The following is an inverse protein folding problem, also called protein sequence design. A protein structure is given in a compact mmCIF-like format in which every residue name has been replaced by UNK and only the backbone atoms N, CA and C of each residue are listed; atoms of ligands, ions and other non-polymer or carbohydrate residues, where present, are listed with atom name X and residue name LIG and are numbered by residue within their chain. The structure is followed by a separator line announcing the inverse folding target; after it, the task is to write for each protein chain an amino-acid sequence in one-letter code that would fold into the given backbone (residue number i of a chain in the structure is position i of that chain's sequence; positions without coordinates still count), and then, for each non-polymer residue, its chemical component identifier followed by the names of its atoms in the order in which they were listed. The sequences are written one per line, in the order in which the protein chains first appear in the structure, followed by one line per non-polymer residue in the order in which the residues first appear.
data_IF_344752496719
#
_entry.id   IF_344752496719
#
_cell.length_a   1.000
_cell.length_b   1.000
_cell.length_c   1.000
_cell.angle_alpha   90.00
_cell.angle_beta   90.00
_cell.angle_gamma   90.00
#
_symmetry.space_group_name_H-M   'P 1'
#
loop_
_entity.id
_entity.type
_entity.pdbx_description
1 polymer ?
#
# COMPACT_ATOMS: atom_id res chain seq x y z
N UNK A 1 15.74 -6.93 0.43
CA UNK A 1 15.61 -7.36 1.82
C UNK A 1 16.07 -5.52 2.51
N UNK A 2 15.09 -4.74 2.92
CA UNK A 2 15.14 -3.39 3.77
C UNK A 2 14.60 -3.38 4.58
N UNK A 3 14.85 -4.03 6.03
CA UNK A 3 14.07 -4.21 7.36
C UNK A 3 15.40 -3.72 7.92
N UNK A 4 15.47 -2.53 8.74
CA UNK A 4 16.47 -2.25 10.01
C UNK A 4 15.58 -2.20 11.11
N UNK A 5 15.70 -3.27 11.59
CA UNK A 5 15.90 -3.06 13.22
C UNK A 5 16.39 -2.38 14.01
N UNK A 6 15.57 -1.04 14.03
CA UNK A 6 16.40 -0.40 15.43
C UNK A 6 15.35 -0.45 16.28
N UNK A 7 15.81 -0.59 17.97
CA UNK A 7 14.91 -0.68 19.46
C UNK A 7 13.79 0.44 19.09
N UNK A 8 13.35 0.80 18.36
CA UNK A 8 12.13 1.50 18.67
C UNK A 8 10.86 1.35 17.89
N UNK A 9 10.57 0.14 17.22
CA UNK A 9 9.80 -0.26 16.37
C UNK A 9 10.59 -0.55 14.81
N UNK A 10 10.07 -1.03 13.95
CA UNK A 10 10.28 -1.58 12.42
C UNK A 10 10.16 -0.26 12.15
N UNK A 11 11.85 0.79 11.69
CA UNK A 11 11.25 1.89 10.97
C UNK A 11 11.82 1.56 9.73
N UNK A 12 10.97 1.95 8.53
CA UNK A 12 11.21 1.29 6.85
C UNK A 12 12.17 2.29 6.72
N UNK A 13 12.71 1.84 6.71
CA UNK A 13 14.29 2.67 5.47
C UNK A 13 13.88 2.65 4.05
N UNK A 14 13.39 3.66 3.78
CA UNK A 14 12.86 3.78 2.58
C UNK A 14 13.54 5.36 2.07
N UNK A 15 13.94 4.97 0.45
CA UNK A 15 14.91 6.26 0.42
C UNK A 15 13.85 7.47 -0.47
N UNK A 16 14.17 8.38 0.42
CA UNK A 16 12.68 9.60 0.22
C UNK A 16 12.22 9.32 -1.41
N UNK A 17 12.98 9.44 -2.53
CA UNK A 17 12.39 9.22 -3.53
C UNK A 17 11.77 7.79 -4.26
N UNK A 18 12.31 7.00 -3.88
CA UNK A 18 11.45 5.62 -4.18
C UNK A 18 10.46 6.01 -3.36
N UNK A 19 9.98 6.44 -2.30
CA UNK A 19 8.48 6.62 -1.41
C UNK A 19 7.61 7.56 -2.22
N UNK A 20 8.16 8.67 -2.79
CA UNK A 20 7.70 9.40 -3.71
C UNK A 20 6.68 8.64 -4.82
N UNK A 21 7.54 7.74 -5.93
CA UNK A 21 7.11 7.36 -6.76
C UNK A 21 6.69 5.82 -6.92
N UNK A 22 6.34 5.81 -5.13
CA UNK A 22 5.32 4.93 -5.08
C UNK A 22 4.19 5.47 -4.81
N UNK A 23 3.85 6.45 -3.81
CA UNK A 23 3.17 7.17 -4.07
C UNK A 23 2.43 8.24 -4.74
N UNK A 24 2.99 7.92 -6.14
CA UNK A 24 2.82 8.56 -7.30
C UNK A 24 2.10 7.91 -8.02
N UNK A 25 2.79 6.55 -8.00
CA UNK A 25 2.40 5.41 -9.02
C UNK A 25 0.69 5.08 -8.07
N UNK A 26 0.36 4.87 -6.71
CA UNK A 26 -0.63 4.54 -6.38
C UNK A 26 -1.75 5.49 -6.23
N UNK A 27 -1.30 7.04 -6.14
CA UNK A 27 -2.53 7.81 -6.70
C UNK A 27 -3.18 8.03 -8.13
N UNK A 28 -1.80 7.34 -9.11
CA UNK A 28 -2.05 7.78 -10.57
C UNK A 28 -3.15 6.42 -10.42
N UNK A 29 -2.77 5.09 -10.19
CA UNK A 29 -3.91 4.04 -10.32
C UNK A 29 -5.47 4.09 -10.04
N UNK A 30 -4.96 4.49 -8.24
CA UNK A 30 -6.22 4.79 -7.47
C UNK A 30 -7.07 5.84 -8.46
N UNK A 31 -6.93 6.65 -8.71
CA UNK A 31 -8.02 7.60 -9.61
C UNK A 31 -8.69 6.58 -11.02
N UNK A 32 -7.56 6.68 -11.36
CA UNK A 32 -8.51 5.67 -12.84
C UNK A 32 -8.99 5.01 -12.33
N UNK A 33 -8.74 3.80 -11.43
CA UNK A 33 -9.85 2.71 -11.00
C UNK A 33 -11.03 3.43 -10.52
N UNK A 34 -10.98 4.40 -9.45
CA UNK A 34 -12.09 5.69 -9.42
C UNK A 34 -12.82 6.11 -10.73
N UNK A 35 -12.26 6.17 -11.54
CA UNK A 35 -12.56 7.02 -12.45
C UNK A 35 -13.37 6.02 -13.54
N UNK A 36 -13.27 4.64 -13.46
CA UNK A 36 -13.88 3.20 -13.82
C UNK A 36 -14.44 2.73 -13.02
N UNK A 37 -15.38 3.83 -11.58
CA UNK A 37 -16.71 3.06 -10.81
C UNK A 37 -15.68 2.05 -9.66
N UNK A 38 -14.20 1.80 -9.97
CA UNK A 38 -13.63 0.72 -9.21
C UNK A 38 -13.33 1.70 -7.79
N UNK A 39 -13.85 0.61 -6.45
CA UNK A 39 -13.21 1.27 -5.30
C UNK A 39 -11.74 0.11 -4.85
N UNK A 40 -10.51 0.64 -4.94
CA UNK A 40 -9.90 -0.70 -5.01
C UNK A 40 -8.90 -0.31 -3.32
N UNK A 41 -8.30 -1.57 -2.81
CA UNK A 41 -7.80 -1.75 -2.18
C UNK A 41 -6.27 -2.25 -2.34
N UNK A 42 -5.39 -1.52 -1.34
CA UNK A 42 -3.80 -2.31 -1.41
C UNK A 42 -3.93 -3.41 -0.58
N UNK A 43 -3.57 -4.46 -1.17
CA UNK A 43 -3.08 -5.31 -0.91
C UNK A 43 -1.91 -5.48 -0.25
N UNK A 44 -1.25 -6.38 0.76
CA UNK A 44 0.37 -6.14 0.96
C UNK A 44 0.81 -7.07 2.00
N UNK A 45 1.97 -7.10 2.08
CA UNK A 45 2.53 -8.12 3.10
C UNK A 45 2.16 -7.83 4.48
N UNK A 46 1.95 -8.84 5.64
CA UNK A 46 2.08 -8.26 6.84
C UNK A 46 3.11 -7.10 7.67
N UNK A 47 3.81 -7.27 7.23
CA UNK A 47 5.11 -6.48 7.66
C UNK A 47 5.00 -5.43 7.47
N UNK A 48 4.95 -4.80 5.99
CA UNK A 48 4.47 -3.67 5.46
C UNK A 48 2.92 -2.56 5.24
N UNK A 49 2.05 -3.46 5.99
CA UNK A 49 0.99 -3.01 5.89
C UNK A 49 1.16 -1.48 6.72
N UNK A 50 1.07 -1.59 8.25
CA UNK A 50 1.17 -0.42 8.97
C UNK A 50 2.62 1.24 8.92
N UNK A 51 3.39 0.47 7.72
CA UNK A 51 3.86 1.66 6.88
C UNK A 51 3.71 2.11 5.64
N UNK A 52 2.93 1.57 4.99
CA UNK A 52 2.16 1.65 3.60
C UNK A 52 1.05 2.63 4.21
N UNK A 53 -0.13 1.88 5.15
CA UNK A 53 -1.08 2.95 5.22
C UNK A 53 -0.71 4.40 5.88
N UNK A 54 0.80 4.45 6.82
CA UNK A 54 1.17 5.37 7.36
C UNK A 54 1.60 6.63 6.17
N UNK A 55 2.39 6.03 5.32
CA UNK A 55 3.01 6.76 3.99
C UNK A 55 1.68 6.68 3.24
N UNK A 56 0.84 6.04 2.74
CA UNK A 56 -0.56 5.95 1.76
C UNK A 56 -1.64 7.26 2.22
N UNK A 57 -1.92 7.40 3.78
CA UNK A 57 -3.13 8.09 4.41
C UNK A 57 -2.77 9.43 3.84
N UNK A 58 -1.66 9.91 4.53
CA UNK A 58 -1.55 11.78 4.00
C UNK A 58 -1.53 11.97 2.54
N UNK A 59 -1.52 11.25 1.55
CA UNK A 59 -1.54 11.47 0.37
C UNK A 59 -2.70 11.18 -0.78
N UNK A 60 -3.66 10.05 -0.58
CA UNK A 60 -4.23 9.22 -1.29
C UNK A 60 -5.17 8.88 0.03
N UNK A 61 -6.22 9.48 0.48
CA UNK A 61 -7.36 9.76 1.46
C UNK A 61 -8.47 8.41 0.54
N UNK A 62 -8.57 7.59 1.72
CA UNK A 62 -9.92 6.78 1.49
C UNK A 62 -9.36 5.24 0.88
N UNK A 63 -8.06 5.08 0.07
CA UNK A 63 -7.32 4.34 0.06
C UNK A 63 -7.31 3.13 0.92
N UNK A 64 -7.97 2.03 1.42
CA UNK A 64 -7.49 0.75 2.13
C UNK A 64 -6.68 0.45 2.07
N UNK A 65 -5.62 -0.24 3.06
CA UNK A 65 -4.27 -0.63 3.12
C UNK A 65 -4.88 -2.00 3.82
N UNK A 66 -4.97 -3.29 3.43
CA UNK A 66 -4.96 -4.26 3.67
C UNK A 66 -3.65 -5.25 3.48
N UNK A 67 -3.16 -6.05 4.57
CA UNK A 67 -2.48 -7.50 4.48
C UNK A 67 -3.17 -8.56 3.37
N UNK A 68 -2.27 -9.49 3.35
CA UNK A 68 -3.12 -10.85 2.99
C UNK A 68 -3.09 -11.50 4.37
N UNK A 69 -2.89 -10.71 5.49
CA UNK A 69 -3.29 -11.97 6.62
C UNK A 69 -4.99 -11.41 7.37
N UNK A 70 -5.59 -10.50 6.35
CA UNK A 70 -6.35 -9.58 6.77
C UNK A 70 -7.70 -10.30 5.97
N UNK A 71 -7.09 -11.41 4.90
CA UNK A 71 -7.73 -11.48 3.79
C UNK A 71 -8.78 -12.86 4.12
N UNK A 72 -10.49 -13.33 4.37
CA UNK A 72 -10.47 -14.61 4.66
C UNK A 72 -10.38 -15.38 3.41
N UNK A 73 -10.27 -16.65 3.83
CA UNK A 73 -9.81 -18.10 2.39
C UNK A 73 -10.82 -18.21 1.66
N UNK A 74 -12.16 -17.58 1.73
CA UNK A 74 -13.39 -17.61 1.31
C UNK A 74 -13.58 -16.42 -0.16
N UNK A 75 -12.45 -15.31 0.48
CA UNK A 75 -12.54 -13.96 -0.26
C UNK A 75 -11.81 -13.83 -1.28
N UNK A 76 -12.38 -13.80 -2.64
CA UNK A 76 -11.98 -14.23 -3.81
C UNK A 76 -11.39 -12.66 -3.75
N UNK A 77 -9.94 -12.09 -4.08
CA UNK A 77 -8.91 -11.37 -4.15
C UNK A 77 -8.83 -11.24 -6.36
N UNK A 78 -9.34 -10.08 -6.70
CA UNK A 78 -8.38 -9.96 -8.09
C UNK A 78 -7.69 -8.71 -8.04
N UNK A 79 -6.50 -8.94 -8.80
CA UNK A 79 -5.53 -7.39 -8.88
C UNK A 79 -6.37 -7.04 -10.01
N UNK A 80 -6.02 -6.02 -10.32
CA UNK A 80 -6.77 -4.53 -10.91
C UNK A 80 -5.60 -3.91 -11.30
N UNK A 81 -4.38 -3.45 -10.50
CA UNK A 81 -3.15 -3.03 -10.95
C UNK A 81 -1.98 -3.50 -9.93
N UNK A 82 -0.97 -3.50 -10.39
CA UNK A 82 0.36 -4.00 -9.90
C UNK A 82 1.29 -2.41 -9.85
N UNK A 83 2.07 -2.00 -8.46
CA UNK A 83 2.96 -0.84 -8.26
C UNK A 83 4.43 -1.21 -7.97
N UNK A 84 5.07 -1.14 -8.84
CA UNK A 84 7.05 -1.91 -8.61
C UNK A 84 7.94 -0.59 -8.50
#
# INVERSE_FOLDING_TARGET
RAIAEGERGQQLSMEPARAQQIIDKLAAATRDLQAASITPVLLVQPGLRRHLHRLTDRFIKGLAVLSFNEIEPDVRVRSVATVE
#
